data_IF_838047108538
#
_entry.id   IF_838047108538
#
_cell.length_a   1.000
_cell.length_b   1.000
_cell.length_c   1.000
_cell.angle_alpha   90.00
_cell.angle_beta   90.00
_cell.angle_gamma   90.00
#
_symmetry.space_group_name_H-M   'P 1'
#
loop_
_entity.id
_entity.type
_entity.pdbx_description
1 polymer ?
#
# COMPACT_ATOMS: atom_id res chain seq x y z
N UNK A 1 6.62 -4.51 22.09
CA UNK A 1 6.65 -2.73 21.86
C UNK A 1 5.70 -2.31 23.57
N UNK A 2 5.89 -1.06 23.49
CA UNK A 2 5.26 -0.17 24.49
C UNK A 2 4.13 0.46 23.89
N UNK A 3 3.01 0.45 24.92
CA UNK A 3 1.94 1.47 24.59
C UNK A 3 1.95 2.99 23.83
N UNK A 4 2.77 3.61 24.17
CA UNK A 4 3.59 4.83 23.85
C UNK A 4 3.88 4.72 21.98
N UNK A 5 4.63 3.68 21.77
CA UNK A 5 5.03 3.30 20.87
C UNK A 5 3.81 2.65 19.81
N UNK A 6 3.05 1.80 20.36
CA UNK A 6 2.05 1.28 19.44
C UNK A 6 1.09 2.68 19.04
N UNK A 7 0.96 3.67 19.93
CA UNK A 7 -0.03 4.67 19.35
C UNK A 7 0.65 5.38 18.71
N UNK A 8 2.08 5.75 18.93
CA UNK A 8 2.59 6.97 17.57
C UNK A 8 2.53 5.41 16.24
N UNK A 9 2.60 4.35 16.10
CA UNK A 9 2.28 3.64 14.97
C UNK A 9 0.91 4.22 14.65
N UNK A 10 0.17 3.96 15.24
CA UNK A 10 -1.37 4.22 14.49
C UNK A 10 -1.76 4.98 14.21
N UNK A 11 -0.79 6.28 14.87
CA UNK A 11 -1.63 7.74 14.60
C UNK A 11 -0.76 8.16 13.07
N UNK A 12 0.64 7.36 12.51
CA UNK A 12 1.10 7.56 11.20
C UNK A 12 0.42 6.83 10.48
N UNK A 13 -0.33 5.57 10.82
CA UNK A 13 -0.68 4.82 9.77
C UNK A 13 -2.09 5.68 9.52
N UNK A 14 -2.94 5.94 10.46
CA UNK A 14 -3.98 7.00 10.50
C UNK A 14 -4.25 8.14 9.48
N UNK A 15 -2.98 8.94 9.63
CA UNK A 15 -2.30 10.04 9.32
C UNK A 15 -2.19 9.67 7.25
N UNK A 16 -1.28 8.73 7.19
CA UNK A 16 -1.60 8.02 5.99
C UNK A 16 -2.93 7.44 5.31
N UNK A 17 -3.75 7.60 5.84
CA UNK A 17 -4.90 6.78 5.64
C UNK A 17 -5.41 5.32 5.34
N UNK A 18 -3.90 4.45 5.93
CA UNK A 18 -3.54 3.04 5.89
C UNK A 18 -4.71 2.40 6.64
N UNK A 19 -5.06 3.04 8.03
CA UNK A 19 -6.55 2.27 8.82
C UNK A 19 -6.96 3.49 9.46
N UNK A 20 -8.39 3.11 9.63
CA UNK A 20 -9.61 4.09 10.24
C UNK A 20 -9.50 4.00 11.62
N UNK A 21 -10.21 4.82 12.32
CA UNK A 21 -10.27 4.24 13.76
C UNK A 21 -11.92 4.39 13.97
N UNK A 22 -12.72 3.69 14.98
CA UNK A 22 -13.90 3.66 14.88
C UNK A 22 -13.93 3.52 16.82
N UNK A 23 -15.06 3.90 17.26
CA UNK A 23 -15.77 4.01 18.46
C UNK A 23 -15.74 2.74 19.17
N UNK A 24 -15.33 1.76 20.09
CA UNK A 24 -15.54 0.74 20.79
C UNK A 24 -17.00 0.22 20.48
N UNK A 25 -17.67 0.03 20.05
CA UNK A 25 -19.03 -0.34 20.56
C UNK A 25 -19.89 0.49 21.22
N UNK A 26 -20.08 -0.77 22.40
CA UNK A 26 -20.73 -0.35 23.41
C UNK A 26 -19.80 0.69 24.65
N UNK A 27 -18.51 0.71 24.24
CA UNK A 27 -17.52 1.57 25.29
C UNK A 27 -16.90 2.35 24.61
N UNK A 28 -17.28 3.75 24.22
CA UNK A 28 -17.06 5.19 23.40
C UNK A 28 -15.63 5.09 24.00
N UNK A 29 -15.20 4.79 25.09
CA UNK A 29 -13.44 5.21 25.27
C UNK A 29 -12.65 4.54 24.62
N UNK A 30 -13.14 3.03 23.97
CA UNK A 30 -12.06 2.46 23.05
C UNK A 30 -12.41 2.64 21.99
N UNK A 31 -11.28 2.74 21.05
CA UNK A 31 -10.58 2.95 19.51
C UNK A 31 -9.99 1.45 18.76
N UNK A 32 -11.37 1.26 18.00
CA UNK A 32 -11.24 -0.01 17.19
C UNK A 32 -10.29 0.58 15.75
N UNK A 33 -9.11 0.01 15.76
CA UNK A 33 -8.23 0.45 14.09
C UNK A 33 -8.34 -0.42 13.54
N UNK A 34 -9.22 -0.40 11.91
CA UNK A 34 -9.38 -1.06 11.45
C UNK A 34 -8.39 -0.81 10.26
N UNK A 35 -7.85 -1.58 9.44
CA UNK A 35 -6.55 -1.69 7.69
C UNK A 35 -7.63 -1.29 6.90
N UNK A 36 -7.62 -0.29 6.16
CA UNK A 36 -8.23 0.14 5.16
C UNK A 36 -7.44 -0.28 3.66
N UNK A 37 -8.35 -1.34 2.95
CA UNK A 37 -8.13 -1.91 1.90
C UNK A 37 -7.88 -1.73 0.88
N UNK A 38 -8.29 -0.06 0.19
CA UNK A 38 -8.66 0.70 -0.68
C UNK A 38 -7.18 1.13 -1.22
N UNK A 39 -6.40 1.52 0.01
CA UNK A 39 -4.97 2.19 -0.48
C UNK A 39 -3.73 1.18 -0.56
N UNK A 40 -4.03 -0.17 -0.20
CA UNK A 40 -3.41 -1.57 -1.03
C UNK A 40 -3.41 -1.57 -2.19
N UNK A 41 -4.89 -2.16 -2.54
CA UNK A 41 -5.62 -2.46 -3.94
C UNK A 41 -4.88 -1.13 -4.97
N UNK A 42 -4.97 -0.06 -4.75
CA UNK A 42 -4.28 1.22 -5.48
C UNK A 42 -2.95 1.24 -5.47
N UNK A 43 -2.37 0.79 -4.61
CA UNK A 43 -0.86 0.53 -4.62
C UNK A 43 -0.41 -0.82 -6.11
N UNK A 44 -1.52 -1.79 -5.37
CA UNK A 44 -0.97 -3.07 -6.28
C UNK A 44 -1.12 -2.57 -7.64
N UNK A 45 -2.55 -2.08 -7.80
CA UNK A 45 -2.97 -2.12 -9.48
C UNK A 45 -1.69 -0.88 -10.03
N UNK A 46 -1.03 0.16 -9.46
CA UNK A 46 0.03 1.21 -9.92
C UNK A 46 1.04 0.17 -10.27
N UNK A 47 1.68 -0.95 -9.73
CA UNK A 47 2.94 -1.48 -9.45
C UNK A 47 2.96 -2.91 -10.98
N UNK A 48 1.74 -3.13 -10.94
CA UNK A 48 0.92 -3.80 -12.35
C UNK A 48 1.65 -3.18 -13.10
N UNK A 49 0.72 -2.05 -13.09
CA UNK A 49 1.14 -0.61 -14.62
C UNK A 49 2.64 -0.49 -14.69
N UNK A 50 3.36 -0.29 -13.63
CA UNK A 50 4.65 -0.25 -14.03
C UNK A 50 5.40 -1.26 -14.33
N UNK A 51 5.14 -2.59 -13.60
CA UNK A 51 5.49 -3.79 -13.76
C UNK A 51 5.40 -4.05 -15.72
N UNK A 52 4.18 -4.18 -16.01
CA UNK A 52 3.84 -4.08 -17.50
C UNK A 52 4.31 -3.63 -18.46
N UNK A 53 4.65 -2.03 -18.02
CA UNK A 53 5.42 -0.96 -18.67
C UNK A 53 7.11 -1.36 -19.35
N UNK A 54 7.69 -1.88 -18.22
CA UNK A 54 8.90 -2.44 -17.85
C UNK A 54 9.46 -3.43 -18.90
N UNK A 55 8.48 -4.24 -18.55
CA UNK A 55 8.47 -6.09 -19.40
C UNK A 55 8.58 -5.51 -20.87
N UNK A 56 7.19 -4.48 -21.44
CA UNK A 56 7.28 -4.10 -22.84
C UNK A 56 8.46 -3.71 -23.19
N UNK A 57 9.17 -2.19 -22.35
CA UNK A 57 10.37 -1.48 -23.16
C UNK A 57 11.07 -2.40 -23.14
N UNK A 58 11.40 -3.56 -22.39
CA UNK A 58 12.31 -4.20 -22.41
C UNK A 58 12.71 -5.78 -23.11
N UNK A 59 11.62 -6.02 -22.91
CA UNK A 59 11.31 -7.20 -24.57
C UNK A 59 11.42 -6.28 -25.90
N UNK A 60 10.75 -4.99 -26.04
CA UNK A 60 10.83 -4.76 -27.63
C UNK A 60 12.60 -4.38 -27.85
N UNK A 61 13.40 -3.63 -26.45
CA UNK A 61 14.76 -3.47 -26.22
C UNK A 61 15.67 -4.73 -26.86
N UNK A 62 15.38 -6.03 -26.39
CA UNK A 62 15.67 -7.14 -26.76
C UNK A 62 15.58 -7.47 -27.84
N UNK A 63 14.41 -7.58 -28.51
CA UNK A 63 13.88 -7.61 -29.77
C UNK A 63 15.27 -6.93 -31.00
N UNK A 64 15.23 -5.52 -30.48
CA UNK A 64 15.95 -4.85 -31.63
C UNK A 64 17.63 -5.54 -31.35
N UNK A 65 18.25 -5.31 -30.55
CA UNK A 65 19.47 -6.08 -30.17
C UNK A 65 19.05 -7.50 -30.97
N UNK A 66 18.50 -8.20 -30.98
CA UNK A 66 18.43 -9.70 -31.23
C UNK A 66 18.81 -9.73 -32.74
N UNK A 67 18.13 -8.72 -33.57
CA UNK A 67 17.54 -8.40 -34.83
C UNK A 67 18.68 -7.66 -35.34
N UNK A 68 19.22 -6.62 -34.64
CA UNK A 68 20.72 -5.92 -35.30
C UNK A 68 21.87 -6.99 -35.32
N UNK A 69 21.95 -8.11 -34.94
CA UNK A 69 23.20 -9.43 -34.99
C UNK A 69 23.15 -9.92 -36.19
#
# INVERSE_FOLDING_TARGET
MSAPALSRHLRVLRAGGLVQAEAGGSDARLRLYTLRQEPFAALQAWLDQVQAFWAEQLGSFKDHVERSR
#
